data_IF_401671437706
#
_entry.id   IF_401671437706
#
_cell.length_a   1.000
_cell.length_b   1.000
_cell.length_c   1.000
_cell.angle_alpha   90.00
_cell.angle_beta   90.00
_cell.angle_gamma   90.00
#
_symmetry.space_group_name_H-M   'P 1'
#
loop_
_entity.id
_entity.type
_entity.pdbx_description
1 polymer ?
#
# COMPACT_ATOMS: atom_id res chain seq x y z
N UNK A 1 -0.05 37.09 -11.71
CA UNK A 1 -0.40 36.38 -10.56
C UNK A 1 -1.88 36.19 -10.41
N UNK A 2 -2.62 34.82 -9.95
CA UNK A 2 -4.14 34.36 -9.11
C UNK A 2 -3.87 35.56 -7.67
N UNK A 3 -4.87 36.00 -8.00
CA UNK A 3 -5.62 36.72 -7.08
C UNK A 3 -5.92 35.55 -5.13
N UNK A 4 -5.29 36.09 -4.29
CA UNK A 4 -5.87 35.23 -3.07
C UNK A 4 -7.12 34.89 -2.75
N UNK A 5 -7.84 35.22 -3.02
CA UNK A 5 -9.33 35.43 -2.84
C UNK A 5 -10.17 34.31 -3.75
N UNK A 6 -9.08 34.00 -5.40
CA UNK A 6 -9.50 32.66 -5.67
C UNK A 6 -9.25 31.62 -5.99
N UNK A 7 -8.34 31.12 -4.31
CA UNK A 7 -7.83 29.84 -3.44
C UNK A 7 -9.05 29.97 -2.66
N UNK A 8 -9.99 30.93 -2.79
CA UNK A 8 -11.25 30.02 -1.67
C UNK A 8 -12.59 29.49 -2.59
N UNK A 9 -13.66 28.79 -2.01
CA UNK A 9 -14.82 28.71 -2.33
C UNK A 9 -15.57 29.52 -2.62
N UNK A 10 -15.44 30.69 -1.74
CA UNK A 10 -16.19 31.97 -1.63
C UNK A 10 -15.14 33.11 -2.04
N UNK A 11 -14.39 32.95 -2.76
CA UNK A 11 -13.77 34.74 -2.87
C UNK A 11 -13.96 35.59 -2.53
N UNK A 12 -15.38 36.49 -2.21
CA UNK A 12 -16.20 37.56 -1.84
C UNK A 12 -16.01 37.82 0.12
N UNK A 13 -16.53 36.75 0.14
CA UNK A 13 -16.43 36.55 1.49
C UNK A 13 -14.91 36.37 2.14
N UNK A 14 -14.19 35.74 1.16
CA UNK A 14 -12.61 35.91 1.81
C UNK A 14 -12.40 37.25 1.63
N UNK A 15 -12.30 37.78 0.64
CA UNK A 15 -11.90 39.15 0.52
C UNK A 15 -12.03 39.97 1.61
N UNK A 16 -13.67 39.89 2.00
CA UNK A 16 -13.83 40.80 3.04
C UNK A 16 -13.62 40.00 3.96
N UNK A 17 -13.13 39.42 5.06
CA UNK A 17 -12.17 39.03 5.67
C UNK A 17 -11.07 39.42 5.85
N UNK A 18 -10.65 39.30 4.39
CA UNK A 18 -9.10 40.46 4.78
C UNK A 18 -8.83 41.66 4.91
N UNK A 19 -10.15 42.15 4.24
CA UNK A 19 -10.40 43.74 4.38
C UNK A 19 -10.50 44.19 6.31
N UNK A 20 -11.17 43.28 6.23
CA UNK A 20 -11.26 44.12 7.55
C UNK A 20 -10.14 44.04 8.76
N UNK A 21 -9.56 42.59 8.54
CA UNK A 21 -8.61 41.94 9.02
C UNK A 21 -7.17 43.16 8.68
N UNK A 22 -6.85 43.28 7.64
CA UNK A 22 -6.14 44.41 7.38
C UNK A 22 -6.12 45.62 7.95
N UNK A 23 -7.12 46.16 7.96
CA UNK A 23 -7.50 47.04 8.52
C UNK A 23 -7.64 47.58 10.11
N UNK A 24 -7.16 45.92 10.95
CA UNK A 24 -6.80 46.16 12.26
C UNK A 24 -5.57 45.80 12.54
N UNK A 25 -4.57 45.74 12.05
CA UNK A 25 -3.26 45.57 11.78
C UNK A 25 -2.83 44.49 12.60
N UNK A 26 -3.58 43.88 12.78
CA UNK A 26 -3.11 42.66 13.90
C UNK A 26 -2.94 41.14 13.03
N UNK A 27 -2.58 40.35 13.37
CA UNK A 27 -1.85 39.12 12.96
C UNK A 27 -3.76 38.19 13.23
N UNK A 28 -4.26 37.75 11.97
CA UNK A 28 -4.71 36.90 11.95
C UNK A 28 -4.74 35.39 11.65
N UNK A 29 -5.11 34.17 12.13
CA UNK A 29 -4.85 32.74 12.01
C UNK A 29 -6.59 32.54 11.92
N UNK A 30 -6.64 31.56 10.72
CA UNK A 30 -8.22 30.89 10.52
C UNK A 30 -7.48 29.52 10.12
N UNK A 31 -8.09 28.42 11.04
CA UNK A 31 -7.93 27.45 11.09
C UNK A 31 -8.96 26.44 9.86
N UNK A 32 -8.47 25.23 9.54
CA UNK A 32 -9.30 23.98 8.97
C UNK A 32 -10.40 24.55 8.10
N UNK A 33 -9.54 25.39 7.07
CA UNK A 33 -10.37 26.27 5.93
C UNK A 33 -9.72 25.45 4.67
N UNK A 34 -10.91 25.00 3.83
CA UNK A 34 -10.89 24.31 2.62
C UNK A 34 -10.59 25.47 1.55
N UNK A 35 -9.08 25.08 0.99
CA UNK A 35 -9.17 25.93 -0.19
C UNK A 35 -8.80 25.03 -1.37
N UNK A 36 -9.22 26.06 -2.47
CA UNK A 36 -8.77 25.00 -3.85
C UNK A 36 -7.58 25.65 -4.46
N UNK A 37 -6.69 24.64 -4.97
CA UNK A 37 -5.56 24.63 -5.26
C UNK A 37 -5.74 25.37 -7.23
N UNK A 38 -6.01 26.29 -7.52
CA UNK A 38 -6.52 26.31 -9.33
C UNK A 38 -5.51 25.88 -9.97
N UNK A 39 -4.18 25.74 -9.86
CA UNK A 39 -3.42 24.78 -10.44
C UNK A 39 -4.21 23.40 -10.81
N UNK A 40 -4.62 22.85 -10.42
CA UNK A 40 -4.93 21.32 -10.17
C UNK A 40 -6.29 20.99 -9.99
N UNK A 41 -7.05 21.82 -9.70
CA UNK A 41 -8.54 21.76 -9.08
C UNK A 41 -8.91 20.47 -8.14
N UNK A 42 -7.57 20.82 -7.15
CA UNK A 42 -7.58 20.27 -6.00
C UNK A 42 -8.39 20.85 -4.87
N UNK A 43 -8.73 20.05 -4.08
CA UNK A 43 -9.48 20.90 -2.66
C UNK A 43 -8.42 20.06 -1.31
N UNK A 44 -7.80 21.78 -0.81
CA UNK A 44 -6.86 21.23 0.42
C UNK A 44 -7.59 21.88 1.45
N UNK A 45 -7.51 20.56 2.65
CA UNK A 45 -7.90 21.90 4.04
C UNK A 45 -6.63 22.47 4.67
N UNK A 46 -6.14 23.59 5.04
CA UNK A 46 -5.38 24.23 5.80
C UNK A 46 -5.72 25.36 6.39
N UNK A 47 -4.63 25.21 7.46
CA UNK A 47 -4.68 26.57 8.69
C UNK A 47 -3.97 27.73 7.59
N UNK A 48 -4.55 29.06 7.84
CA UNK A 48 -3.61 29.98 7.30
C UNK A 48 -3.45 30.80 8.22
N UNK A 49 -2.41 31.50 8.12
CA UNK A 49 -1.94 32.82 9.20
C UNK A 49 -2.07 34.18 8.07
N UNK A 50 -2.13 35.26 8.39
CA UNK A 50 -2.25 36.45 7.64
C UNK A 50 -1.17 38.04 8.77
N UNK A 51 -0.39 37.91 8.68
CA UNK A 51 0.43 39.09 9.52
C UNK A 51 1.18 39.95 8.17
N UNK A 52 0.45 41.08 8.92
CA UNK A 52 0.95 42.77 8.70
C UNK A 52 2.40 42.80 8.65
N UNK A 53 2.98 43.20 7.38
CA UNK A 53 4.30 43.88 7.65
C UNK A 53 4.67 45.45 7.10
N UNK A 54 5.69 45.75 6.82
CA UNK A 54 5.71 47.29 6.58
C UNK A 54 5.65 47.46 5.22
N UNK A 55 5.20 48.58 4.93
CA UNK A 55 4.75 48.93 3.45
C UNK A 55 3.27 48.75 3.00
N UNK A 56 2.13 48.38 3.73
CA UNK A 56 1.10 48.04 3.18
C UNK A 56 1.63 46.53 2.66
N UNK A 57 2.23 45.48 2.81
CA UNK A 57 2.36 44.13 2.38
C UNK A 57 2.07 43.37 3.48
N UNK A 58 1.83 41.84 3.35
CA UNK A 58 1.29 41.40 4.19
C UNK A 58 1.82 39.67 3.87
N UNK A 59 2.45 39.20 4.93
CA UNK A 59 3.01 37.83 4.83
C UNK A 59 1.68 36.82 5.28
N UNK A 60 1.76 36.17 4.12
CA UNK A 60 0.27 34.91 4.39
C UNK A 60 1.30 33.26 4.34
N UNK A 61 0.95 32.97 5.70
CA UNK A 61 1.66 31.26 5.46
C UNK A 61 0.05 30.54 5.35
N UNK A 62 0.45 29.16 4.35
CA UNK A 62 -0.58 28.28 4.81
C UNK A 62 0.38 27.00 4.98
N UNK A 63 -0.33 26.52 5.97
CA UNK A 63 -0.04 25.00 6.31
C UNK A 63 -0.95 23.98 6.25
N UNK A 64 -0.83 23.43 5.06
CA UNK A 64 -1.56 22.37 4.82
C UNK A 64 -1.88 21.13 5.56
N UNK A 65 -3.56 20.95 6.38
CA UNK A 65 -4.01 20.26 7.41
C UNK A 65 -3.69 18.65 7.10
N UNK A 66 -4.27 17.81 4.99
CA UNK A 66 -4.25 17.21 4.69
C UNK A 66 -3.55 15.63 5.27
N UNK A 67 -2.21 16.91 4.72
CA UNK A 67 -1.08 15.98 4.99
C UNK A 67 -0.57 15.19 6.91
N UNK A 68 -1.18 16.36 7.64
CA UNK A 68 -1.28 15.78 9.30
C UNK A 68 -2.37 15.12 9.40
N UNK A 69 -3.40 15.40 8.71
CA UNK A 69 -4.38 14.17 9.20
C UNK A 69 -4.25 12.98 8.61
N UNK A 70 -3.62 12.97 7.09
CA UNK A 70 -3.36 11.72 6.60
C UNK A 70 -2.08 11.17 7.67
N UNK A 71 -1.36 11.71 7.86
CA UNK A 71 0.19 11.25 8.99
C UNK A 71 -0.94 10.43 9.96
N UNK A 72 -1.35 11.17 10.49
CA UNK A 72 -2.08 10.65 12.00
C UNK A 72 -3.05 9.83 11.78
N UNK A 73 -3.73 9.90 10.61
CA UNK A 73 -4.45 8.17 10.40
C UNK A 73 -3.87 7.19 10.15
N UNK A 74 -2.79 7.49 9.19
CA UNK A 74 -1.37 6.41 8.45
C UNK A 74 -1.11 5.98 9.80
N UNK A 75 -0.42 6.35 11.17
CA UNK A 75 -0.14 5.96 12.51
C UNK A 75 -0.78 5.41 12.81
N UNK A 76 -2.55 5.85 13.16
CA UNK A 76 -3.64 5.29 13.69
C UNK A 76 -3.50 3.56 13.34
N UNK A 77 -3.93 3.81 12.09
CA UNK A 77 -4.11 2.51 11.03
C UNK A 77 -2.99 1.59 11.60
N UNK A 78 -1.71 2.10 11.38
CA UNK A 78 -0.40 1.25 11.65
C UNK A 78 -0.33 0.85 12.92
N UNK A 79 -0.82 1.38 14.16
CA UNK A 79 -0.99 0.92 15.00
C UNK A 79 -1.63 -0.11 15.70
N UNK A 80 -2.84 0.37 14.84
CA UNK A 80 -4.25 -0.76 14.89
C UNK A 80 -3.61 -1.94 14.12
N UNK A 81 -3.13 -2.07 13.14
CA UNK A 81 -2.54 -2.96 12.06
C UNK A 81 -1.69 -4.04 12.76
N UNK A 82 -0.51 -3.06 13.87
CA UNK A 82 0.31 -4.12 14.48
C UNK A 82 -0.38 -4.56 15.55
N UNK A 83 -0.76 -4.23 16.30
CA UNK A 83 -1.67 -5.03 17.35
C UNK A 83 -2.64 -5.71 16.81
N UNK A 84 -3.14 -5.84 15.69
CA UNK A 84 -3.92 -7.39 15.15
C UNK A 84 -2.98 -8.00 14.06
N UNK A 85 -1.48 -7.70 13.70
CA UNK A 85 -0.50 -8.75 13.69
C UNK A 85 -0.25 -9.64 14.52
N UNK A 86 0.39 -8.96 15.97
CA UNK A 86 0.63 -9.48 16.97
C UNK A 86 -0.29 -10.82 17.69
N UNK A 87 -1.56 -9.98 18.09
CA UNK A 87 -2.74 -11.51 17.95
C UNK A 87 -2.71 -12.86 17.18
N UNK A 88 -2.87 -12.03 15.74
CA UNK A 88 -2.78 -13.28 14.69
C UNK A 88 -1.69 -13.75 14.92
N UNK A 89 -0.71 -13.80 15.00
CA UNK A 89 0.55 -14.81 15.29
C UNK A 89 0.81 -15.38 16.59
N UNK A 90 0.52 -14.72 17.71
CA UNK A 90 -0.12 -15.80 19.15
C UNK A 90 -1.26 -16.63 18.13
N UNK A 91 -2.18 -16.58 17.96
CA UNK A 91 -3.15 -17.36 17.38
C UNK A 91 -2.78 -18.36 16.64
N UNK A 92 -2.19 -18.04 15.50
CA UNK A 92 -1.14 -18.88 14.68
C UNK A 92 -0.37 -19.92 15.09
N UNK A 93 0.50 -19.71 15.83
CA UNK A 93 0.93 -20.37 17.27
C UNK A 93 0.41 -21.81 17.40
N UNK A 94 -0.66 -21.01 18.37
CA UNK A 94 -1.47 -21.89 18.94
C UNK A 94 -2.30 -23.03 18.17
N UNK A 95 -2.51 -22.46 16.35
CA UNK A 95 -3.07 -22.82 16.02
C UNK A 95 -2.03 -24.41 15.09
N UNK A 96 -1.08 -23.86 14.72
CA UNK A 96 -0.07 -24.99 14.50
C UNK A 96 0.23 -25.89 15.26
N UNK A 97 0.22 -25.98 16.51
CA UNK A 97 0.67 -27.11 17.35
C UNK A 97 -0.54 -28.26 17.27
N UNK A 98 -1.85 -28.27 17.43
CA UNK A 98 -2.68 -29.34 17.46
C UNK A 98 -2.63 -29.42 15.70
N UNK A 99 -2.38 -28.91 14.85
CA UNK A 99 -2.36 -29.41 13.39
C UNK A 99 -1.14 -29.85 12.89
N UNK A 100 0.12 -29.96 13.91
CA UNK A 100 1.17 -30.71 14.04
C UNK A 100 1.10 -32.15 14.18
N UNK A 101 0.34 -32.37 15.35
CA UNK A 101 -0.28 -33.06 16.42
C UNK A 101 -0.97 -34.10 15.40
N UNK A 102 -2.57 -33.56 15.10
CA UNK A 102 -3.14 -34.13 13.73
C UNK A 102 -2.29 -34.96 12.66
N UNK A 103 -1.11 -34.37 11.81
CA UNK A 103 -0.50 -34.42 10.94
C UNK A 103 0.79 -35.63 11.63
N UNK A 104 0.62 -35.97 12.54
CA UNK A 104 1.86 -36.82 13.43
C UNK A 104 1.03 -38.13 13.11
N UNK A 105 -0.55 -37.87 14.03
CA UNK A 105 -1.53 -39.33 14.46
C UNK A 105 -1.71 -39.94 12.95
N UNK A 106 -1.95 -39.09 11.72
CA UNK A 106 -1.96 -39.34 10.61
C UNK A 106 -1.19 -40.26 9.80
N UNK A 107 0.86 -39.89 10.07
CA UNK A 107 1.64 -40.51 9.62
C UNK A 107 1.71 -42.14 10.14
N UNK A 108 1.45 -41.75 11.98
CA UNK A 108 1.44 -42.91 12.55
C UNK A 108 0.30 -44.22 12.45
N UNK A 109 -0.66 -43.48 11.67
CA UNK A 109 -1.53 -44.12 11.63
C UNK A 109 -1.45 -44.63 9.94
N UNK A 110 -1.02 -44.19 9.09
CA UNK A 110 -0.58 -44.77 7.76
C UNK A 110 0.58 -46.03 7.63
N UNK A 111 1.21 -45.90 8.78
CA UNK A 111 2.08 -46.89 8.94
C UNK A 111 1.43 -48.12 9.07
N UNK A 112 0.13 -48.15 10.19
CA UNK A 112 -0.66 -49.01 10.61
C UNK A 112 -1.95 -49.56 9.75
N UNK A 113 -2.10 -49.04 8.70
CA UNK A 113 -3.43 -48.94 7.89
C UNK A 113 -2.85 -49.98 6.64
N UNK A 114 -3.59 -50.52 5.93
CA UNK A 114 -3.70 -51.15 4.20
C UNK A 114 -3.55 -50.03 3.26
N UNK A 115 -2.65 -50.70 2.20
CA UNK A 115 -2.80 -49.72 1.34
C UNK A 115 -3.29 -49.16 0.68
N UNK A 116 -4.61 -49.61 0.77
CA UNK A 116 -5.83 -48.82 0.29
C UNK A 116 -6.69 -48.03 1.27
N UNK A 117 -6.05 -47.85 2.33
CA UNK A 117 -6.89 -47.35 3.25
C UNK A 117 -5.38 -46.05 2.95
N UNK A 118 -4.28 -45.81 2.91
CA UNK A 118 -3.21 -44.75 2.80
C UNK A 118 -3.88 -43.82 2.07
N UNK A 119 -4.84 -43.74 0.96
CA UNK A 119 -5.86 -42.51 0.09
C UNK A 119 -6.40 -41.43 1.41
N UNK A 120 -7.11 -42.33 2.99
CA UNK A 120 -7.57 -41.28 3.67
C UNK A 120 -6.47 -40.64 4.67
N UNK A 121 -5.37 -41.04 4.75
CA UNK A 121 -4.61 -40.43 5.80
C UNK A 121 -3.83 -39.59 4.55
N UNK A 122 -3.50 -39.60 3.69
CA UNK A 122 -3.01 -38.75 2.68
C UNK A 122 -4.15 -37.56 2.92
N UNK A 123 -5.38 -37.94 2.16
CA UNK A 123 -6.16 -36.65 2.54
C UNK A 123 -5.61 -35.51 3.64
N UNK A 124 -6.52 -36.32 4.73
CA UNK A 124 -5.93 -35.71 6.02
C UNK A 124 -4.39 -35.08 6.02
N UNK A 125 -3.26 -35.12 5.90
CA UNK A 125 -2.57 -34.79 5.66
C UNK A 125 -2.43 -33.68 4.95
N UNK A 126 -3.14 -33.76 3.87
CA UNK A 126 -2.92 -32.64 2.96
C UNK A 126 -3.73 -31.61 3.01
N UNK A 127 -4.62 -31.61 3.61
CA UNK A 127 -5.80 -30.42 3.85
C UNK A 127 -4.74 -29.97 5.51
N UNK A 128 -4.32 -30.56 6.40
CA UNK A 128 -3.54 -30.16 7.28
C UNK A 128 -2.36 -29.17 6.76
N UNK A 129 -1.14 -29.76 5.93
CA UNK A 129 -0.47 -28.46 5.40
C UNK A 129 -1.00 -27.81 4.60
N UNK A 130 -2.02 -27.53 4.06
CA UNK A 130 -3.03 -26.31 3.58
C UNK A 130 -3.21 -25.53 4.39
N UNK A 131 -3.95 -25.95 5.39
CA UNK A 131 -4.18 -25.47 7.14
C UNK A 131 -2.90 -24.75 7.28
N UNK A 132 -1.78 -24.98 7.52
CA UNK A 132 -0.94 -24.98 8.02
C UNK A 132 -0.19 -23.52 7.15
N UNK A 133 -0.11 -23.87 5.84
CA UNK A 133 0.07 -22.85 4.77
C UNK A 133 -0.60 -21.63 4.29
N UNK A 134 -2.21 -21.63 5.04
CA UNK A 134 -2.53 -20.70 5.42
C UNK A 134 -2.91 -19.83 6.46
N UNK A 135 -2.18 -20.37 7.57
CA UNK A 135 -1.72 -19.78 8.99
C UNK A 135 -0.57 -19.21 8.45
N UNK A 136 0.77 -19.85 7.73
CA UNK A 136 1.90 -18.99 7.23
C UNK A 136 1.54 -17.77 6.87
N UNK A 137 0.69 -17.76 5.68
CA UNK A 137 0.61 -16.99 5.43
C UNK A 137 -0.33 -15.73 5.32
N UNK A 138 -1.26 -15.95 6.82
CA UNK A 138 -1.80 -14.77 7.83
C UNK A 138 -0.53 -14.09 8.62
N UNK A 139 0.49 -14.73 8.89
CA UNK A 139 1.63 -14.48 9.95
C UNK A 139 2.50 -13.09 8.69
N UNK A 140 2.59 -13.36 8.00
CA UNK A 140 3.34 -13.11 6.71
C UNK A 140 4.67 -13.11 7.04
N UNK A 141 6.15 -12.80 6.43
CA UNK A 141 7.51 -13.34 6.19
C UNK A 141 7.69 -13.41 7.49
N UNK A 142 8.13 -14.90 8.04
CA UNK A 142 8.55 -15.30 9.27
C UNK A 142 9.84 -15.32 9.43
N UNK A 143 10.98 -14.87 8.61
CA UNK A 143 12.00 -14.57 8.51
C UNK A 143 12.24 -12.83 8.45
N UNK A 144 13.53 -12.46 9.22
CA UNK A 144 13.88 -11.48 9.13
C UNK A 144 14.39 -10.79 7.52
N UNK A 145 14.44 -10.32 7.52
CA UNK A 145 14.95 -9.70 5.70
C UNK A 145 16.39 -9.72 5.45
N UNK A 146 16.65 -10.06 4.52
CA UNK A 146 18.11 -10.51 3.65
C UNK A 146 18.58 -9.06 3.30
N UNK A 147 18.81 -7.98 3.89
CA UNK A 147 18.91 -7.02 2.95
C UNK A 147 20.26 -6.82 2.37
N UNK A 148 19.94 -6.64 0.92
CA UNK A 148 21.36 -6.35 -0.09
C UNK A 148 20.65 -5.92 -1.26
N UNK A 149 22.08 -4.99 -2.07
CA UNK A 149 21.97 -4.42 -3.06
C UNK A 149 21.08 -4.65 -4.17
N UNK A 150 19.81 -4.43 -4.65
CA UNK A 150 19.11 -4.35 -5.27
C UNK A 150 18.65 -3.63 -6.27
N UNK A 151 18.69 -4.19 -8.00
CA UNK A 151 17.47 -3.24 -8.78
C UNK A 151 16.63 -3.81 -8.75
N UNK A 152 15.41 -2.51 -8.47
CA UNK A 152 13.92 -2.36 -8.63
C UNK A 152 12.94 -2.78 -10.08
N UNK A 153 13.94 -2.71 -10.80
CA UNK A 153 13.60 -2.90 -11.88
C UNK A 153 13.86 -4.19 -12.77
N UNK A 154 14.72 -4.77 -12.10
CA UNK A 154 14.79 -6.29 -12.10
C UNK A 154 13.78 -7.36 -11.27
N UNK A 155 13.39 -6.66 -10.19
CA UNK A 155 12.53 -6.94 -9.49
C UNK A 155 10.84 -6.61 -10.04
N UNK A 156 10.35 -6.09 -10.99
CA UNK A 156 9.39 -6.06 -11.70
C UNK A 156 9.43 -6.62 -12.93
N UNK A 157 10.86 -6.38 -13.39
CA UNK A 157 10.65 -7.85 -14.38
C UNK A 157 10.40 -8.52 -14.34
N UNK A 158 11.46 -9.44 -13.30
CA UNK A 158 10.66 -10.66 -12.27
C UNK A 158 9.68 -11.23 -12.27
N UNK A 159 8.43 -10.33 -11.62
CA UNK A 159 7.58 -10.09 -11.36
C UNK A 159 6.43 -10.50 -12.54
N UNK A 160 6.74 -9.11 -13.67
CA UNK A 160 6.10 -9.37 -15.14
C UNK A 160 5.88 -10.46 -16.03
N UNK A 161 7.38 -11.59 -15.83
CA UNK A 161 7.24 -12.82 -16.43
C UNK A 161 6.91 -13.34 -15.60
N UNK A 162 6.92 -13.83 -14.09
CA UNK A 162 5.66 -14.86 -13.66
C UNK A 162 4.56 -14.68 -13.77
N UNK A 163 3.55 -13.50 -14.46
CA UNK A 163 2.76 -13.25 -13.92
C UNK A 163 2.12 -13.55 -16.03
N UNK A 164 3.03 -13.33 -16.39
CA UNK A 164 2.76 -13.85 -18.05
C UNK A 164 2.67 -15.15 -18.20
N UNK A 165 3.74 -16.00 -17.73
CA UNK A 165 3.97 -17.19 -17.50
C UNK A 165 2.44 -17.92 -17.40
N UNK A 166 1.85 -17.25 -15.95
CA UNK A 166 0.82 -17.84 -15.59
C UNK A 166 -0.44 -17.68 -16.23
N UNK A 167 -0.53 -16.66 -17.22
CA UNK A 167 -1.58 -16.17 -17.93
C UNK A 167 -1.48 -17.20 -19.17
N UNK A 168 -0.11 -17.46 -19.59
CA UNK A 168 -0.12 -18.47 -20.62
C UNK A 168 -0.35 -19.60 -20.07
N UNK A 169 -0.55 -20.20 -18.87
CA UNK A 169 -0.58 -21.82 -18.68
C UNK A 169 -2.21 -21.95 -18.27
N UNK A 170 -3.35 -20.96 -18.42
CA UNK A 170 -4.43 -20.95 -18.31
C UNK A 170 -5.20 -20.93 -19.93
N UNK A 171 -6.03 -21.66 -20.47
CA UNK A 171 -6.96 -22.03 -21.25
C UNK A 171 -7.47 -20.84 -21.63
N UNK A 172 -7.62 -19.57 -20.79
CA UNK A 172 -8.53 -18.37 -21.41
C UNK A 172 -7.39 -17.13 -22.06
N UNK A 173 -7.40 -17.70 -23.40
CA UNK A 173 -6.51 -16.84 -24.42
C UNK A 173 -7.24 -15.24 -24.24
N UNK A 174 -8.74 -15.04 -23.96
CA UNK A 174 -9.05 -13.57 -24.10
C UNK A 174 -8.79 -12.72 -23.73
N UNK A 175 -8.43 -13.08 -22.60
CA UNK A 175 -7.66 -11.30 -21.84
C UNK A 175 -6.45 -11.35 -21.42
N UNK A 176 -5.37 -11.15 -22.95
CA UNK A 176 -3.80 -10.79 -22.64
C UNK A 176 -4.23 -9.48 -21.73
N UNK A 177 -3.52 -9.57 -20.82
CA UNK A 177 -3.45 -8.61 -19.67
C UNK A 177 -2.39 -7.81 -20.17
N UNK A 178 -2.15 -6.20 -20.62
CA UNK A 178 -1.13 -5.74 -21.28
C UNK A 178 -0.08 -5.27 -20.30
N UNK A 179 1.47 -5.49 -20.04
CA UNK A 179 1.79 -4.92 -19.09
C UNK A 179 3.12 -3.41 -19.48
N UNK A 180 2.47 -1.99 -19.14
CA UNK A 180 3.21 -1.22 -19.75
C UNK A 180 4.34 -1.13 -18.67
N UNK A 181 5.50 -0.03 -19.42
CA UNK A 181 6.92 0.23 -18.43
C UNK A 181 6.82 1.24 -18.35
N UNK A 182 6.77 2.06 -17.66
CA UNK A 182 7.17 3.68 -17.08
C UNK A 182 8.55 3.52 -15.86
N UNK A 183 9.64 2.87 -16.26
CA UNK A 183 10.44 3.42 -15.77
C UNK A 183 11.51 4.57 -16.00
N UNK A 184 11.62 4.93 -14.42
CA UNK A 184 12.93 6.00 -14.26
C UNK A 184 14.04 5.40 -14.57
N UNK A 185 15.04 5.83 -15.38
CA UNK A 185 16.01 4.82 -15.59
C UNK A 185 17.24 5.78 -14.31
N UNK A 186 17.03 6.59 -13.76
CA UNK A 186 17.85 6.96 -13.06
C UNK A 186 17.68 6.58 -11.60
N UNK A 187 16.62 5.78 -11.04
CA UNK A 187 16.37 5.08 -10.05
C UNK A 187 17.80 4.21 -9.72
N UNK A 188 18.47 4.69 -8.43
CA UNK A 188 19.08 3.42 -7.91
C UNK A 188 18.92 2.38 -7.51
N UNK A 189 20.42 1.42 -7.24
CA UNK A 189 19.85 0.55 -6.80
C UNK A 189 19.86 0.63 -4.82
N UNK A 190 19.00 0.19 -4.14
CA UNK A 190 18.48 0.62 -3.09
C UNK A 190 18.65 -1.17 -2.13
N UNK A 191 18.82 -0.88 -0.12
CA UNK A 191 19.08 -2.23 0.27
C UNK A 191 17.82 -2.63 0.49
N UNK A 192 17.17 -4.18 -0.06
CA UNK A 192 16.06 -5.15 0.15
C UNK A 192 16.32 -6.18 0.55
N UNK A 193 15.27 -6.96 0.45
CA UNK A 193 15.13 -8.46 0.49
C UNK A 193 14.66 -8.47 -0.54
N UNK A 194 15.78 -9.25 -1.78
CA UNK A 194 15.03 -9.21 -3.30
C UNK A 194 13.12 -9.66 -3.46
N UNK A 195 13.33 -11.32 -2.79
CA UNK A 195 12.42 -11.69 -2.78
C UNK A 195 10.92 -11.62 -1.89
N UNK A 196 10.94 -11.02 -0.81
CA UNK A 196 10.13 -10.39 0.11
C UNK A 196 9.57 -8.82 -1.27
N UNK A 197 10.33 -8.47 -2.06
CA UNK A 197 9.69 -7.47 -2.78
C UNK A 197 9.58 -8.03 -3.77
N UNK A 198 9.65 -8.98 -4.50
CA UNK A 198 8.91 -9.87 -5.85
C UNK A 198 7.64 -10.44 -5.30
N UNK A 199 7.48 -11.12 -3.78
CA UNK A 199 6.64 -11.69 -3.39
C UNK A 199 5.49 -9.74 -3.15
N UNK A 200 5.74 -8.88 -2.24
CA UNK A 200 4.86 -8.23 -2.35
C UNK A 200 4.43 -7.32 -3.60
N UNK A 201 5.66 -7.14 -4.55
CA UNK A 201 4.90 -6.68 -5.96
C UNK A 201 3.80 -7.78 -6.55
N UNK A 202 4.44 -8.65 -5.79
CA UNK A 202 3.30 -9.84 -7.05
C UNK A 202 2.26 -10.14 -6.49
N UNK A 203 2.14 -9.68 -5.65
CA UNK A 203 0.67 -9.94 -4.91
C UNK A 203 -0.13 -8.57 -4.88
N UNK A 204 0.49 -7.30 -5.61
CA UNK A 204 -0.18 -6.32 -6.15
C UNK A 204 -0.21 -6.61 -7.65
N UNK A 205 0.37 -7.35 -8.43
CA UNK A 205 0.24 -7.37 -9.37
C UNK A 205 -1.28 -8.85 -10.10
N UNK A 206 -1.01 -9.75 -9.04
CA UNK A 206 -2.29 -10.35 -9.25
C UNK A 206 -3.48 -9.85 -8.55
N UNK A 207 -3.66 -8.94 -7.47
CA UNK A 207 -4.42 -8.41 -7.34
C UNK A 207 -5.57 -7.46 -8.36
N UNK A 208 -4.58 -6.88 -9.12
CA UNK A 208 -4.65 -5.89 -10.56
C UNK A 208 -5.54 -6.82 -12.05
N UNK A 209 -4.75 -7.74 -11.74
CA UNK A 209 -4.99 -8.91 -12.95
C UNK A 209 -6.30 -9.44 -12.29
N UNK A 210 -6.52 -9.93 -11.67
CA UNK A 210 -7.86 -10.27 -10.92
C UNK A 210 -9.06 -9.38 -11.01
N UNK A 211 -8.99 -8.03 -10.68
CA UNK A 211 -9.73 -6.96 -11.06
C UNK A 211 -10.01 -6.83 -12.41
N UNK A 212 -9.34 -7.02 -13.02
CA UNK A 212 -8.99 -6.81 -14.80
C UNK A 212 -9.72 -8.17 -15.92
N UNK A 213 -10.68 -9.06 -14.67
CA UNK A 213 -11.19 -10.27 -15.76
C UNK A 213 -12.11 -9.98 -16.39
N UNK A 214 -13.22 -8.63 -16.35
CA UNK A 214 -14.31 -8.50 -16.99
C UNK A 214 -14.04 -6.95 -17.61
N UNK A 215 -13.07 -6.66 -17.43
CA UNK A 215 -12.56 -5.34 -18.23
C UNK A 215 -11.97 -5.31 -19.70
N UNK A 216 -12.81 -4.63 -20.28
CA UNK A 216 -12.19 -4.34 -22.30
C UNK A 216 -10.72 -3.69 -21.93
N UNK A 217 -9.72 -4.36 -22.95
CA UNK A 217 -8.72 -3.72 -23.27
C UNK A 217 -7.45 -3.79 -21.31
N UNK A 218 -7.48 -4.55 -20.79
CA UNK A 218 -6.84 -4.71 -19.43
C UNK A 218 -5.61 -4.45 -19.77
N UNK A 219 -4.91 -3.41 -18.31
CA UNK A 219 -3.68 -2.80 -18.47
C UNK A 219 -3.48 -2.36 -17.63
N UNK A 220 -2.29 -2.79 -17.06
CA UNK A 220 -1.48 -2.85 -15.65
C UNK A 220 0.02 -2.39 -15.86
N UNK A 221 0.04 -1.41 -15.57
CA UNK A 221 1.25 -0.30 -15.73
C UNK A 221 2.58 0.15 -14.35
N UNK A 222 3.37 -0.59 -14.66
CA UNK A 222 4.53 -0.45 -13.65
C UNK A 222 5.69 0.69 -14.09
N UNK A 223 5.11 2.28 -12.68
CA UNK A 223 6.02 3.20 -12.74
C UNK A 223 6.83 3.22 -11.24
N UNK A 224 8.13 3.58 -12.31
CA UNK A 224 8.95 3.72 -10.89
C UNK A 224 9.59 5.55 -10.56
N UNK A 225 10.02 5.82 -9.53
CA UNK A 225 10.03 7.44 -9.65
C UNK A 225 11.24 7.26 -8.06
N UNK A 226 12.09 9.03 -8.20
CA UNK A 226 12.32 8.97 -7.13
C UNK A 226 12.01 9.90 -6.38
N UNK A 227 11.45 9.95 -5.20
CA UNK A 227 11.28 11.18 -4.26
C UNK A 227 12.44 11.86 -3.28
N UNK A 228 12.29 13.05 -3.37
CA UNK A 228 13.16 13.53 -2.75
C UNK A 228 12.47 14.09 -1.06
N UNK A 229 13.61 14.06 -0.12
CA UNK A 229 12.57 14.63 1.17
C UNK A 229 11.55 13.74 1.50
N UNK A 230 10.97 12.30 1.16
CA UNK A 230 9.98 11.94 1.64
C UNK A 230 9.69 11.59 3.12
N UNK A 231 8.76 11.82 3.78
CA UNK A 231 8.66 11.83 5.17
C UNK A 231 7.78 9.93 5.06
N UNK A 232 8.35 9.20 6.00
CA UNK A 232 7.96 7.61 5.84
C UNK A 232 7.71 7.52 7.82
N UNK A 233 6.79 7.34 8.11
CA UNK A 233 6.71 7.86 9.89
C UNK A 233 6.76 9.67 9.90
N UNK A 234 7.24 9.17 11.19
CA UNK A 234 8.54 10.52 11.87
C UNK A 234 9.71 10.59 11.11
N UNK A 235 10.13 9.88 9.80
CA UNK A 235 11.50 10.08 9.45
C UNK A 235 11.06 10.69 8.13
N UNK A 236 12.26 11.39 8.33
CA UNK A 236 12.90 12.07 6.41
C UNK A 236 13.77 11.47 5.79
N UNK A 237 13.26 10.81 4.69
CA UNK A 237 14.57 10.70 4.32
C UNK A 237 14.76 11.58 2.67
N UNK A 238 15.93 11.46 2.69
CA UNK A 238 16.60 12.44 1.92
C UNK A 238 16.16 12.12 0.15
N UNK A 239 16.33 10.55 -0.04
CA UNK A 239 15.49 10.18 -1.03
C UNK A 239 14.65 8.98 -0.82
N UNK A 240 13.78 8.45 -1.48
CA UNK A 240 13.07 6.96 -1.22
C UNK A 240 12.73 7.06 -2.95
N UNK A 241 12.55 5.35 -2.92
CA UNK A 241 11.93 5.01 -4.46
C UNK A 241 10.54 5.05 -3.92
N UNK A 242 9.67 5.61 -5.48
CA UNK A 242 8.36 5.31 -4.85
C UNK A 242 8.19 3.90 -6.57
N UNK A 243 7.47 2.80 -6.11
CA UNK A 243 7.38 1.64 -7.17
C UNK A 243 5.43 2.07 -7.47
N UNK A 244 4.60 2.21 -8.02
CA UNK A 244 3.54 2.38 -8.61
C UNK A 244 3.33 1.34 -9.10
N UNK A 245 2.00 0.69 -9.40
CA UNK A 245 1.44 -0.46 -10.25
C UNK A 245 -0.14 0.46 -10.02
N UNK A 246 -0.64 0.52 -11.53
CA UNK A 246 -1.77 0.85 -11.72
C UNK A 246 -2.60 -0.47 -12.69
N UNK A 247 -3.60 -0.41 -12.55
CA UNK A 247 -4.86 -0.98 -13.47
C UNK A 247 -6.16 0.22 -13.53
N UNK A 248 -6.52 -0.41 -15.32
CA UNK A 248 -7.61 0.30 -15.60
C UNK A 248 -8.70 -0.39 -14.92
N UNK A 249 -9.19 -1.25 -13.82
CA UNK A 249 -10.02 -1.98 -13.36
C UNK A 249 -11.10 -1.11 -12.90
N UNK A 250 -12.05 -1.96 -12.45
CA UNK A 250 -13.67 -1.27 -11.82
C UNK A 250 -13.40 -0.34 -10.34
N UNK A 251 -12.43 -0.64 -9.91
CA UNK A 251 -11.55 0.43 -8.66
C UNK A 251 -12.59 -0.64 -7.49
N UNK A 252 -11.36 0.11 -6.22
CA UNK A 252 -12.05 -0.60 -5.21
C UNK A 252 -13.18 -0.02 -4.49
N UNK A 253 -14.67 -0.48 -4.05
CA UNK A 253 -15.36 -0.33 -3.20
C UNK A 253 -15.25 0.79 -2.02
N UNK A 254 -15.72 2.11 -1.75
CA UNK A 254 -15.82 3.06 -1.26
C UNK A 254 -15.41 2.77 0.53
N UNK A 255 -16.73 1.67 0.82
CA UNK A 255 -16.88 1.04 2.06
C UNK A 255 -15.68 0.25 2.89
N UNK A 256 -14.45 -0.39 1.71
CA UNK A 256 -13.27 -1.73 2.08
C UNK A 256 -12.18 -0.67 2.07
N UNK A 257 -12.17 0.72 0.79
CA UNK A 257 -10.96 0.73 0.80
C UNK A 257 -10.28 1.27 2.01
N UNK A 258 -10.54 1.63 3.30
CA UNK A 258 -9.80 2.00 4.44
C UNK A 258 -9.22 1.17 4.59
N UNK A 259 -9.14 -0.41 4.70
CA UNK A 259 -9.38 -1.63 5.43
C UNK A 259 -8.80 -2.61 4.36
N UNK A 260 -8.35 -2.26 3.23
CA UNK A 260 -8.22 -3.28 2.34
C UNK A 260 -6.45 -3.82 2.77
N UNK A 261 -5.91 -3.47 3.46
CA UNK A 261 -4.69 -4.11 4.14
C UNK A 261 -4.73 -4.61 5.55
N UNK A 262 -6.30 -4.62 6.12
CA UNK A 262 -6.58 -5.06 7.20
C UNK A 262 -6.44 -6.57 6.51
N UNK A 263 -6.13 -8.14 7.60
CA UNK A 263 -6.20 -9.47 7.16
C UNK A 263 -7.73 -9.64 6.62
N UNK A 264 -7.49 -10.66 5.73
CA UNK A 264 -9.34 -10.87 5.72
C UNK A 264 -10.06 -10.47 5.18
N UNK A 265 -9.92 -9.06 4.86
CA UNK A 265 -10.86 -7.82 4.15
C UNK A 265 -10.25 -8.45 2.34
N UNK A 266 -11.63 -8.73 2.02
CA UNK A 266 -11.67 -8.87 0.47
C UNK A 266 -13.11 -8.69 0.01
N UNK A 267 -13.27 -8.16 -1.20
CA UNK A 267 -14.06 -8.13 -2.01
C UNK A 267 -14.63 -9.44 -2.69
N UNK A 268 -13.70 -10.15 -2.96
CA UNK A 268 -13.72 -11.55 -4.19
C UNK A 268 -14.36 -12.40 -3.12
N UNK A 269 -15.06 -13.29 -3.51
CA UNK A 269 -15.68 -14.76 -3.12
C UNK A 269 -14.76 -15.54 -2.96
N UNK A 270 -13.40 -16.14 -3.50
CA UNK A 270 -12.55 -16.71 -3.00
C UNK A 270 -11.31 -16.24 -2.93
N UNK A 271 -11.56 -14.60 -2.39
CA UNK A 271 -10.28 -14.52 -2.18
C UNK A 271 -9.66 -14.32 -0.39
N UNK A 272 -8.62 -14.85 -0.15
CA UNK A 272 -8.18 -14.97 1.54
C UNK A 272 -8.15 -13.88 2.21
N UNK A 273 -8.22 -12.37 1.13
CA UNK A 273 -7.86 -10.89 1.86
C UNK A 273 -6.34 -11.28 2.21
N UNK A 274 -5.92 -11.71 2.30
CA UNK A 274 -4.19 -12.26 2.98
C UNK A 274 -3.16 -10.69 2.25
N UNK A 275 -3.74 -11.25 0.76
CA UNK A 275 -2.00 -10.81 -0.08
C UNK A 275 -1.66 -9.42 0.50
N UNK A 276 -2.61 -8.37 0.23
CA UNK A 276 -2.43 -7.04 0.92
C UNK A 276 -1.93 -6.77 2.06
N UNK A 277 -2.42 -7.19 3.29
CA UNK A 277 -1.59 -7.40 4.48
C UNK A 277 -0.51 -7.92 4.98
N UNK A 278 -0.32 -9.10 3.72
CA UNK A 278 1.49 -9.66 3.59
C UNK A 278 2.52 -8.26 3.32
N UNK A 279 1.43 -8.10 1.52
CA UNK A 279 2.93 -6.28 1.00
C UNK A 279 2.58 -5.75 2.29
N UNK A 280 2.13 -5.52 2.60
CA UNK A 280 2.04 -4.09 3.72
C UNK A 280 3.47 -4.48 4.75
N UNK A 281 3.05 -5.64 5.53
CA UNK A 281 4.41 -6.33 6.45
C UNK A 281 5.37 -6.05 5.77
N UNK A 282 6.00 -6.68 4.12
CA UNK A 282 6.99 -6.58 3.71
C UNK A 282 6.92 -4.98 3.77
N UNK A 283 6.47 -4.07 3.14
CA UNK A 283 6.79 -2.99 2.93
C UNK A 283 7.02 -2.27 4.35
N UNK A 284 6.17 -2.65 5.72
CA UNK A 284 7.07 -2.22 6.84
C UNK A 284 8.64 -2.85 7.26
N UNK A 285 8.46 -3.53 6.83
CA UNK A 285 10.38 -4.46 7.06
C UNK A 285 10.87 -4.15 6.21
N UNK A 286 11.06 -3.39 5.62
CA UNK A 286 11.68 -2.48 4.25
C UNK A 286 11.53 -0.60 4.88
N UNK A 287 11.07 -0.64 6.06
CA UNK A 287 10.63 0.60 6.64
C UNK A 287 9.94 1.49 5.64
N UNK A 288 9.64 0.97 5.25
CA UNK A 288 8.81 1.49 3.37
C UNK A 288 6.64 2.19 3.98
N UNK A 289 6.73 2.55 3.15
CA UNK A 289 5.20 2.87 3.30
C UNK A 289 4.67 2.39 1.92
N UNK A 290 3.32 2.06 1.80
CA UNK A 290 2.51 1.40 1.37
C UNK A 290 1.03 2.22 1.18
N UNK A 291 0.91 2.80 0.14
CA UNK A 291 -0.57 3.70 -0.19
C UNK A 291 -1.31 3.12 -1.47
N UNK A 292 -2.64 3.41 -1.55
CA UNK A 292 -3.61 2.90 -2.28
C UNK A 292 -4.41 4.37 -2.83
N UNK A 293 -5.03 4.67 -4.32
CA UNK A 293 -5.50 5.36 -4.67
C UNK A 293 -6.74 4.59 -5.66
N UNK A 294 -7.88 4.96 -5.74
CA UNK A 294 -8.81 4.09 -6.43
C UNK A 294 -10.01 5.05 -6.53
N UNK A 295 -9.99 4.66 -8.21
CA UNK A 295 -11.63 5.54 -8.77
C UNK A 295 -12.09 4.09 -9.93
N UNK A 296 -13.50 4.16 -10.32
CA UNK A 296 -13.43 3.27 -11.61
C UNK A 296 -12.63 4.13 -12.89
N UNK A 297 -11.75 3.15 -13.59
CA UNK A 297 -11.04 2.95 -14.49
C UNK A 297 -9.84 3.09 -13.93
N UNK A 298 -9.24 3.17 -12.59
CA UNK A 298 -7.77 3.45 -12.33
C UNK A 298 -7.73 3.04 -10.60
N UNK A 299 -6.91 2.22 -10.56
CA UNK A 299 -6.55 1.69 -9.31
C UNK A 299 -5.24 1.58 -9.37
N UNK A 300 -4.55 2.47 -8.14
CA UNK A 300 -2.85 2.45 -8.35
C UNK A 300 -2.86 2.25 -6.78
N UNK A 301 -1.63 0.93 -7.06
CA UNK A 301 -0.67 0.79 -5.18
C UNK A 301 0.46 1.32 -5.63
N UNK A 302 0.91 2.48 -4.54
CA UNK A 302 2.10 3.08 -4.46
C UNK A 302 2.96 2.16 -3.16
N UNK A 303 4.30 1.52 -3.31
CA UNK A 303 4.57 2.08 -2.22
C UNK A 303 5.93 2.78 -2.13
N UNK A 304 6.26 3.22 -1.57
CA UNK A 304 7.41 3.55 -1.36
C UNK A 304 9.08 3.24 -0.04
N UNK A 305 10.13 2.93 -0.62
CA UNK A 305 11.38 2.32 -0.15
C UNK A 305 12.39 3.26 0.18
N UNK A 306 12.98 3.36 1.57
CA UNK A 306 14.15 4.38 1.45
C UNK A 306 15.06 3.46 0.82
N UNK A 307 16.14 4.24 0.26
CA UNK A 307 17.35 3.88 -0.36
C UNK A 307 18.06 3.10 0.59
N UNK A 308 18.30 3.15 1.65
CA UNK A 308 19.17 2.91 3.16
C UNK A 308 18.12 2.50 3.75
N UNK A 309 18.64 1.45 4.45
CA UNK A 309 17.86 0.74 5.79
C UNK A 309 18.43 1.39 7.13
N UNK A 310 17.69 1.74 8.18
CA UNK A 310 18.47 2.09 9.25
C UNK A 310 18.92 1.33 10.09
N UNK A 311 20.46 2.27 10.44
CA UNK A 311 21.16 0.89 11.07
C UNK A 311 20.77 1.06 12.53
N UNK A 312 20.05 -0.08 12.95
CA UNK A 312 20.22 -0.28 14.56
C UNK A 312 20.97 0.06 15.40
N UNK A 313 21.25 1.32 15.41
CA UNK A 313 22.45 1.72 16.97
C UNK A 313 21.89 1.14 17.88
#
# INVERSE_FOLDING_TARGET
>A
GASFSSLFKDPHLAATTLRTNLASDQPFTKRETSLLITSKGEKITANYSISPLQNGRVLIEIEPLDRFKQINREDQNRTAQRKTRELVRGLAHEVKNPLGGIRGAAQLLQAELSTEQHEYTAVIMSEVDRLRNLVDRLLGPNKAPSFTQVNIHQILERVIALESAAIRGTNHADALVEFVRDYDPSVPDLEADSEQLVQATLNIARNARAALEATTGPVITLTTSIVHRFTIGKQIHPLAIRIAISDNGPGIPADIRDQIFFPMITSKANGQGLGLALTQAIVDQHHGLIDCTSAPGLTTFQMYLPLKQPTHG
#
